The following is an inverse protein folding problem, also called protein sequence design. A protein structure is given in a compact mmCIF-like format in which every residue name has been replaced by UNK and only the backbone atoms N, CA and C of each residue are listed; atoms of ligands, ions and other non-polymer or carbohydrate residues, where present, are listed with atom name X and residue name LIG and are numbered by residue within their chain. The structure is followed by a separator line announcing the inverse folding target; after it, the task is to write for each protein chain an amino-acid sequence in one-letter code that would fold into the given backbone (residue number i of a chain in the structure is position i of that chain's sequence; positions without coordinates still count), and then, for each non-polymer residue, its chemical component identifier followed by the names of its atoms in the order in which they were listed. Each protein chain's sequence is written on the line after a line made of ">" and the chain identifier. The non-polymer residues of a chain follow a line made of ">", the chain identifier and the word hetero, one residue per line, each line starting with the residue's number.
data_IF_371744458663
#
_entry.id   IF_371744458663
#
_cell.length_a   1.000
_cell.length_b   1.000
_cell.length_c   1.000
_cell.angle_alpha   90.00
_cell.angle_beta   90.00
_cell.angle_gamma   90.00
#
_symmetry.space_group_name_H-M   'P 1'
#
loop_
_entity.id
_entity.type
_entity.pdbx_description
1 polymer ?
#
# COMPACT_ATOMS: atom_id res chain seq x y z
N UNK A 1 -2.56 -6.28 -8.40
CA UNK A 1 -1.77 -5.96 -7.14
C UNK A 1 -0.53 -6.99 -7.60
N UNK A 2 -0.13 -7.54 -7.99
CA UNK A 2 1.40 -8.43 -7.71
C UNK A 2 2.38 -7.57 -8.19
N UNK A 3 1.80 -6.66 -9.65
CA UNK A 3 2.31 -6.11 -10.59
C UNK A 3 2.57 -4.83 -10.31
N UNK A 4 1.22 -4.22 -9.29
CA UNK A 4 1.49 -2.48 -8.93
C UNK A 4 2.48 -3.07 -7.41
N UNK A 5 2.36 -3.32 -6.83
CA UNK A 5 3.54 -3.88 -5.75
C UNK A 5 5.39 -4.00 -6.32
N UNK A 6 5.28 -4.63 -6.94
CA UNK A 6 6.62 -4.87 -7.65
C UNK A 6 7.12 -3.50 -7.81
N UNK A 7 6.21 -2.61 -9.06
CA UNK A 7 6.40 -1.30 -9.75
C UNK A 7 6.40 -0.66 -8.44
N UNK A 8 5.90 -0.43 -7.38
CA UNK A 8 5.61 0.34 -6.27
C UNK A 8 7.12 0.07 -5.58
N UNK A 9 7.63 -1.18 -5.55
CA UNK A 9 8.88 -1.47 -4.53
C UNK A 9 9.87 -1.01 -5.60
N UNK A 10 9.73 -0.66 -6.58
CA UNK A 10 10.95 -0.77 -7.69
C UNK A 10 11.04 1.23 -7.92
N UNK A 11 10.02 1.91 -7.59
CA UNK A 11 10.15 3.04 -7.76
C UNK A 11 10.69 3.45 -6.15
N UNK A 12 10.17 2.81 -5.17
CA UNK A 12 11.01 2.89 -3.80
C UNK A 12 12.47 2.99 -3.68
N UNK A 13 13.14 2.04 -4.28
CA UNK A 13 14.70 1.58 -4.85
C UNK A 13 14.98 2.59 -5.69
N UNK A 14 14.47 2.64 -6.54
CA UNK A 14 15.00 4.12 -7.54
C UNK A 14 14.41 5.56 -6.96
N UNK A 15 14.46 5.77 -5.76
CA UNK A 15 13.82 7.09 -5.37
C UNK A 15 12.67 7.39 -6.52
N UNK A 16 11.91 7.15 -7.29
CA UNK A 16 11.08 7.91 -7.90
C UNK A 16 9.79 7.84 -7.76
N UNK A 17 10.11 9.54 -7.19
CA UNK A 17 8.90 10.16 -6.93
C UNK A 17 7.72 9.86 -7.91
N UNK A 18 7.83 10.72 -8.47
CA UNK A 18 6.69 11.13 -9.89
C UNK A 18 6.08 9.48 -10.10
N UNK A 19 7.24 8.54 -10.17
CA UNK A 19 6.16 6.87 -10.62
C UNK A 19 5.57 6.60 -9.40
N UNK A 20 5.73 6.93 -8.00
CA UNK A 20 4.73 6.70 -6.80
C UNK A 20 4.00 7.58 -6.65
N UNK A 21 4.27 8.57 -7.18
CA UNK A 21 2.76 9.43 -7.23
C UNK A 21 1.63 8.84 -8.48
N UNK A 22 2.01 8.35 -9.52
CA UNK A 22 1.36 7.56 -10.32
C UNK A 22 0.63 6.31 -9.98
N UNK A 23 1.99 5.60 -9.39
CA UNK A 23 1.22 4.78 -8.61
C UNK A 23 0.04 4.55 -7.24
N UNK A 24 0.28 5.32 -7.11
CA UNK A 24 -0.81 6.05 -5.81
C UNK A 24 -2.15 6.15 -6.26
N UNK A 25 -2.37 7.54 -6.99
CA UNK A 25 -3.19 7.41 -8.53
C UNK A 25 -3.78 6.24 -8.70
N UNK A 26 -3.23 5.09 -8.95
CA UNK A 26 -3.92 3.64 -9.93
C UNK A 26 -4.01 2.76 -8.46
N UNK A 27 -4.23 3.23 -7.46
CA UNK A 27 -4.41 2.20 -6.45
C UNK A 27 -5.80 1.96 -5.53
N UNK A 28 -6.60 1.54 -6.12
CA UNK A 28 -7.94 1.04 -5.46
C UNK A 28 -7.30 -0.06 -4.05
N UNK A 29 -7.71 0.71 -3.05
CA UNK A 29 -7.28 -0.53 -1.92
C UNK A 29 -8.77 -1.18 -1.39
N UNK A 30 -9.81 -0.48 -1.93
CA UNK A 30 -11.17 -1.19 -1.47
C UNK A 30 -11.05 -2.52 -2.40
N UNK A 31 -11.08 -2.21 -3.56
CA UNK A 31 -10.89 -3.20 -4.44
C UNK A 31 -10.30 -4.72 -4.59
N UNK A 32 -8.62 -4.02 -3.87
CA UNK A 32 -8.27 -4.94 -3.36
C UNK A 32 -8.42 -6.15 -1.93
N UNK A 33 -8.96 -5.06 -1.12
CA UNK A 33 -9.42 -5.58 -0.41
C UNK A 33 -10.55 -7.14 -0.67
N UNK A 34 -10.99 -6.31 -1.35
CA UNK A 34 -12.41 -7.19 -2.22
C UNK A 34 -12.12 -8.33 -2.67
N UNK A 35 -10.83 -8.29 -3.54
CA UNK A 35 -10.40 -9.57 -4.37
C UNK A 35 -9.92 -10.45 -3.76
N UNK A 36 -9.05 -9.89 -2.38
CA UNK A 36 -8.24 -10.82 -1.21
C UNK A 36 -9.55 -11.43 -0.50
N UNK A 37 -10.87 -11.18 -0.03
CA UNK A 37 -11.92 -11.64 0.36
C UNK A 37 -12.53 -12.96 -0.88
N UNK A 38 -12.14 -12.59 -1.64
CA UNK A 38 -13.07 -13.53 -2.80
C UNK A 38 -11.94 -14.89 -3.29
N UNK A 39 -10.34 -14.39 -3.08
CA UNK A 39 -10.07 -15.38 -4.06
C UNK A 39 -9.21 -16.79 -2.61
N UNK A 40 -9.89 -16.81 -1.32
CA UNK A 40 -9.81 -17.21 -0.55
C UNK A 40 -10.52 -18.21 0.11
N UNK A 41 -10.43 -20.11 0.30
CA UNK A 41 -11.22 -20.88 0.81
C UNK A 41 -11.58 -21.09 2.04
N UNK A 42 -11.19 -20.00 3.13
CA UNK A 42 -11.73 -20.28 4.16
C UNK A 42 -11.16 -18.55 5.28
N UNK A 43 -12.04 -18.05 6.01
CA UNK A 43 -12.19 -16.92 6.86
C UNK A 43 -10.87 -17.07 7.33
N UNK A 44 -9.63 -18.02 7.77
CA UNK A 44 -9.11 -18.24 8.47
C UNK A 44 -7.80 -17.75 7.85
N UNK A 45 -7.40 -18.50 6.49
CA UNK A 45 -6.53 -18.59 5.20
C UNK A 45 -6.51 -16.49 5.22
N UNK A 46 -7.66 -16.35 5.40
CA UNK A 46 -7.86 -14.68 4.94
C UNK A 46 -7.46 -14.49 5.65
N UNK A 47 -7.57 -14.40 6.93
CA UNK A 47 -7.17 -13.27 8.17
C UNK A 47 -5.86 -13.64 8.02
N UNK A 48 -4.81 -14.19 8.28
CA UNK A 48 -3.30 -14.24 8.39
C UNK A 48 -3.02 -13.89 6.68
N UNK A 49 -3.46 -14.36 5.25
CA UNK A 49 -2.69 -13.58 4.24
C UNK A 49 -2.89 -12.42 4.23
N UNK A 50 -4.09 -11.61 5.05
CA UNK A 50 -4.53 -10.08 4.73
C UNK A 50 -4.02 -9.76 5.52
N UNK A 51 -3.32 -9.98 7.15
CA UNK A 51 -2.51 -9.36 7.54
C UNK A 51 -1.13 -9.55 7.29
N UNK A 52 -0.87 -10.60 6.65
CA UNK A 52 0.62 -10.42 6.26
C UNK A 52 0.83 -9.27 5.02
N UNK A 53 -0.14 -8.88 4.01
CA UNK A 53 -0.40 -7.92 3.52
C UNK A 53 -0.59 -6.71 3.62
N UNK A 54 -1.51 -6.53 4.97
CA UNK A 54 -1.32 -4.91 5.15
C UNK A 54 -0.36 -4.82 5.91
N UNK A 55 0.38 -5.54 6.61
CA UNK A 55 1.89 -5.21 7.24
C UNK A 55 2.79 -4.84 6.08
N UNK A 56 2.79 -5.55 4.73
CA UNK A 56 3.74 -5.05 3.97
C UNK A 56 3.54 -3.64 3.36
N UNK A 57 2.58 -3.80 2.78
CA UNK A 57 1.76 -2.10 2.37
C UNK A 57 2.15 -1.43 3.87
N UNK A 58 1.75 -1.22 5.14
CA UNK A 58 2.77 -0.32 5.63
C UNK A 58 3.77 -0.06 5.99
N UNK A 59 4.57 -0.67 5.62
CA UNK A 59 5.88 -0.78 5.49
C UNK A 59 6.43 0.09 4.05
N UNK A 60 5.41 -0.20 3.35
CA UNK A 60 5.86 0.41 1.72
C UNK A 60 5.41 1.84 1.51
N UNK A 61 4.70 2.34 2.54
CA UNK A 61 3.89 3.10 2.38
C UNK A 61 4.98 4.38 3.41
N UNK A 62 5.01 3.66 4.82
CA UNK A 62 5.70 4.47 5.52
C UNK A 62 7.21 5.35 4.81
N UNK A 63 8.29 3.85 4.12
CA UNK A 63 9.17 4.44 3.45
C UNK A 63 8.97 5.51 2.02
N UNK A 64 7.31 5.49 1.31
CA UNK A 64 7.22 6.64 0.51
C UNK A 64 6.87 7.54 1.28
N UNK A 65 6.34 7.94 2.47
CA UNK A 65 6.77 8.83 2.98
C UNK A 65 7.61 9.57 3.72
N UNK A 66 8.32 8.65 3.94
CA UNK A 66 9.96 9.33 4.38
C UNK A 66 10.53 10.05 3.29
N UNK A 67 10.68 9.53 2.05
CA UNK A 67 11.27 10.05 0.95
C UNK A 67 10.59 10.95 0.06
N UNK A 68 9.18 10.91 0.18
CA UNK A 68 8.78 12.21 -0.21
C UNK A 68 8.15 13.22 0.67
N UNK A 69 8.34 13.16 1.67
CA UNK A 69 8.36 14.22 3.00
C UNK A 69 9.81 14.83 2.94
N UNK A 70 10.91 13.90 2.60
CA UNK A 70 12.20 14.76 2.49
C UNK A 70 11.75 15.64 1.18
N UNK A 71 11.09 15.66 0.47
CA UNK A 71 11.18 16.29 -0.66
C UNK A 71 9.97 17.37 -0.85
N UNK A 72 9.30 17.15 0.49
CA UNK A 72 8.10 18.49 0.36
C UNK A 72 7.09 18.09 -0.72
N UNK A 73 6.40 17.21 -0.36
CA UNK A 73 4.99 17.02 -1.63
C UNK A 73 3.71 16.44 -0.82
N UNK A 74 2.52 17.24 -1.39
CA UNK A 74 1.55 16.64 -0.65
C UNK A 74 0.74 15.34 -0.86
N UNK A 75 1.42 14.44 -1.81
CA UNK A 75 1.28 12.99 -1.54
C UNK A 75 1.98 12.30 -0.60
N UNK A 76 2.35 12.79 -0.04
CA UNK A 76 3.14 12.07 1.72
C UNK A 76 1.64 12.40 2.41
N UNK A 77 0.86 12.96 2.52
CA UNK A 77 -0.23 13.65 3.26
C UNK A 77 -1.15 12.65 2.23
N UNK A 78 -1.24 12.32 1.33
CA UNK A 78 -2.32 10.97 0.89
C UNK A 78 -1.81 10.00 1.38
N UNK A 79 -0.53 9.70 1.71
CA UNK A 79 -0.16 7.91 2.06
C UNK A 79 -0.20 8.10 3.38
N UNK A 80 -0.14 9.12 4.48
CA UNK A 80 -0.68 9.02 5.58
C UNK A 80 -2.39 8.65 5.46
N UNK A 81 -2.84 9.31 5.01
CA UNK A 81 -4.58 8.73 5.09
C UNK A 81 -4.78 7.44 4.47
N UNK A 82 -4.08 6.88 3.76
CA UNK A 82 -3.91 5.49 3.41
C UNK A 82 -3.51 4.68 4.64
N UNK A 83 -1.64 4.70 5.57
CA UNK A 83 -1.72 4.35 6.49
C UNK A 83 -2.49 4.43 7.43
N UNK A 84 -3.41 5.35 8.09
CA UNK A 84 -4.22 5.88 8.45
C UNK A 84 -5.44 4.72 8.74
N UNK A 85 -5.45 4.23 7.17
CA UNK A 85 -7.06 3.49 6.72
C UNK A 85 -6.37 2.67 7.04
N UNK A 86 -5.35 1.85 6.86
CA UNK A 86 -4.87 0.35 7.00
C UNK A 86 -4.80 0.43 8.64
N UNK A 87 -4.52 1.14 9.36
CA UNK A 87 -4.46 1.24 10.68
C UNK A 87 -6.32 0.49 11.73
N UNK A 88 -6.73 0.90 10.75
CA UNK A 88 -8.42 0.90 11.65
C UNK A 88 -8.63 -0.49 10.58
N UNK A 89 -8.26 -1.41 9.70
CA UNK A 89 -8.40 -2.87 9.46
C UNK A 89 -7.81 -3.36 9.84
N UNK A 90 -6.62 -3.26 11.20
CA UNK A 90 -6.07 -3.99 12.29
C UNK A 90 -7.58 -4.70 13.06
N UNK A 91 -7.33 -5.80 12.95
CA UNK A 91 -8.35 -5.92 14.33
C UNK A 91 -7.56 -5.90 15.86
#
# INVERSE_FOLDING_TARGET
>A
MKQWLNDFKLALIEENIDKLENLLDKLDLKQYVQDLAKSSQSKECLAINTKDIFIQLQSLFQEAIQLISQKKKSKAVEIQKFQKALTYFKP
#
